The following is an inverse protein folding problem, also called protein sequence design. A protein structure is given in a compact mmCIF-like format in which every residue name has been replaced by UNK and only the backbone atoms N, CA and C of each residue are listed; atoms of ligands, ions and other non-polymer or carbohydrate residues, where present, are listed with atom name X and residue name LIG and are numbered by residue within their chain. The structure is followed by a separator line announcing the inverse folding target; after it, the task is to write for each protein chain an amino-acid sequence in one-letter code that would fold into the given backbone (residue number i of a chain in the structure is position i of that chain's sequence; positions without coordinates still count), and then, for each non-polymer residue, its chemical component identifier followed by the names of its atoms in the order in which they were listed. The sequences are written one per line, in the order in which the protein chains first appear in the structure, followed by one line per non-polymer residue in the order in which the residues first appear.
data_IF_929413262630
#
_entry.id   IF_929413262630
#
_cell.length_a   1.000
_cell.length_b   1.000
_cell.length_c   1.000
_cell.angle_alpha   90.00
_cell.angle_beta   90.00
_cell.angle_gamma   90.00
#
_symmetry.space_group_name_H-M   'P 1'
#
loop_
_entity.id
_entity.type
_entity.pdbx_description
1 polymer ?
#
# COMPACT_ATOMS: atom_id res chain seq x y z
N UNK A 1 14.56 -82.23 22.95
CA UNK A 1 14.58 -81.72 24.27
C UNK A 1 14.64 -79.83 24.33
N UNK A 2 13.71 -79.03 23.79
CA UNK A 2 13.12 -78.54 24.66
C UNK A 2 13.47 -77.21 24.74
N UNK A 3 12.96 -75.97 24.02
CA UNK A 3 12.50 -74.67 24.61
C UNK A 3 13.93 -73.85 25.57
N UNK A 4 13.65 -72.22 25.16
CA UNK A 4 13.22 -71.35 24.51
C UNK A 4 13.39 -70.48 24.12
N UNK A 5 12.43 -69.49 23.65
CA UNK A 5 12.71 -68.05 23.06
C UNK A 5 13.47 -67.43 23.67
N UNK A 6 13.62 -65.99 22.99
CA UNK A 6 13.50 -64.68 23.14
C UNK A 6 13.39 -64.03 21.94
N UNK A 7 12.19 -63.43 21.30
CA UNK A 7 11.99 -62.78 20.16
C UNK A 7 11.99 -61.22 20.81
N UNK A 8 12.86 -60.36 19.88
CA UNK A 8 12.78 -59.04 20.38
C UNK A 8 11.95 -58.41 19.24
N UNK A 9 10.84 -57.88 19.52
CA UNK A 9 10.01 -57.16 18.37
C UNK A 9 10.54 -55.84 17.96
N UNK A 10 10.49 -56.21 16.42
CA UNK A 10 11.14 -54.48 15.98
C UNK A 10 9.90 -53.24 16.80
N UNK A 11 10.43 -52.15 17.10
CA UNK A 11 10.25 -51.05 17.45
C UNK A 11 9.37 -50.87 16.47
N UNK A 12 8.06 -49.99 16.37
CA UNK A 12 7.29 -49.50 15.72
C UNK A 12 7.81 -48.47 14.93
N UNK A 13 8.87 -48.15 13.57
CA UNK A 13 8.84 -46.56 13.11
C UNK A 13 7.25 -46.68 12.42
N UNK A 14 6.98 -45.11 13.67
CA UNK A 14 6.01 -44.53 13.27
C UNK A 14 6.44 -43.70 12.24
N UNK A 15 5.98 -43.90 10.88
CA UNK A 15 6.49 -43.50 9.84
C UNK A 15 6.85 -41.47 10.07
N UNK A 16 7.63 -41.33 10.50
CA UNK A 16 8.03 -39.73 10.01
C UNK A 16 7.61 -39.09 8.97
N UNK A 17 7.96 -39.57 7.93
CA UNK A 17 7.51 -39.08 6.73
C UNK A 17 5.86 -38.68 6.48
N UNK A 18 5.07 -39.45 7.33
CA UNK A 18 3.71 -39.14 7.13
C UNK A 18 3.42 -37.52 7.51
N UNK A 19 4.26 -37.17 9.02
CA UNK A 19 4.34 -35.59 9.75
C UNK A 19 4.61 -34.81 9.15
N UNK A 20 5.75 -35.12 8.16
CA UNK A 20 6.62 -34.33 7.62
C UNK A 20 5.73 -33.58 6.38
N UNK A 21 4.89 -34.91 5.86
CA UNK A 21 4.00 -34.20 4.52
C UNK A 21 2.97 -33.86 4.85
N UNK A 22 2.15 -34.65 5.73
CA UNK A 22 1.11 -33.45 6.81
C UNK A 22 1.79 -31.98 7.14
N UNK A 23 2.94 -31.81 7.51
CA UNK A 23 3.24 -30.52 7.88
C UNK A 23 3.23 -29.56 6.89
N UNK A 24 4.27 -30.72 5.36
CA UNK A 24 4.31 -29.53 4.26
C UNK A 24 2.99 -29.61 2.82
N UNK A 25 1.77 -30.45 3.54
CA UNK A 25 0.60 -30.28 3.12
C UNK A 25 -0.20 -28.78 3.80
N UNK A 26 0.01 -29.13 5.12
CA UNK A 26 -0.67 -27.81 5.87
C UNK A 26 0.26 -26.72 5.57
N UNK A 27 1.39 -26.61 5.42
CA UNK A 27 2.10 -25.54 4.86
C UNK A 27 1.63 -24.85 3.89
N UNK A 28 1.69 -26.03 2.55
CA UNK A 28 1.10 -25.90 1.45
C UNK A 28 -0.56 -25.48 1.34
N UNK A 29 -1.24 -25.82 2.03
CA UNK A 29 -2.45 -24.99 2.35
C UNK A 29 -2.11 -24.06 3.30
N UNK A 30 -1.40 -23.29 3.98
CA UNK A 30 -1.58 -21.91 4.63
C UNK A 30 -1.14 -20.82 3.51
N UNK A 31 -0.12 -21.81 2.16
CA UNK A 31 0.66 -20.83 0.97
C UNK A 31 -0.68 -20.80 0.00
N UNK A 32 -1.34 -21.96 -0.36
CA UNK A 32 -2.31 -22.24 -1.21
C UNK A 32 -3.72 -21.30 -0.48
N UNK A 33 -4.06 -21.45 0.49
CA UNK A 33 -5.00 -20.22 1.07
C UNK A 33 -4.13 -18.66 0.90
N UNK A 34 -3.44 -18.69 -0.47
CA UNK A 34 -3.34 -17.63 -1.43
C UNK A 34 -4.59 -17.49 -1.67
N UNK A 35 -5.36 -15.98 -1.11
CA UNK A 35 -6.42 -15.85 -1.26
C UNK A 35 -6.43 -14.63 -2.73
N UNK A 36 -6.82 -15.96 -3.56
CA UNK A 36 -7.12 -15.72 -5.06
C UNK A 36 -8.28 -14.96 -4.97
N UNK A 37 -9.26 -14.75 -3.76
CA UNK A 37 -10.75 -13.82 -4.13
C UNK A 37 -9.59 -12.15 -3.29
N UNK A 38 -9.17 -12.01 -2.53
CA UNK A 38 -8.10 -10.99 -2.27
C UNK A 38 -7.72 -10.33 -3.21
N UNK A 39 -6.44 -10.76 -4.18
CA UNK A 39 -6.29 -10.35 -4.74
C UNK A 39 -7.22 -10.23 -6.06
N UNK A 40 -7.68 -10.67 -6.61
CA UNK A 40 -8.96 -10.06 -7.60
C UNK A 40 -9.95 -9.24 -7.03
N UNK A 41 -10.17 -9.28 -5.65
CA UNK A 41 -10.71 -7.76 -5.33
C UNK A 41 -9.58 -6.76 -5.39
N UNK A 42 -8.36 -6.63 -5.04
CA UNK A 42 -7.52 -5.56 -5.33
C UNK A 42 -7.72 -5.04 -7.01
N UNK A 43 -7.37 -5.99 -7.75
CA UNK A 43 -7.57 -5.30 -8.96
C UNK A 43 -8.88 -4.66 -9.22
N UNK A 44 -9.93 -5.31 -8.90
CA UNK A 44 -11.25 -4.83 -9.13
C UNK A 44 -11.13 -2.99 -8.56
N UNK A 45 -10.94 -2.75 -7.51
CA UNK A 45 -10.61 -1.89 -6.84
C UNK A 45 -9.67 -1.01 -7.39
N UNK A 46 -8.76 -1.55 -8.09
CA UNK A 46 -7.90 -0.64 -8.99
C UNK A 46 -8.04 0.12 -10.14
N UNK A 47 -8.99 -1.26 -11.05
CA UNK A 47 -9.45 -0.61 -11.91
C UNK A 47 -10.67 -0.04 -11.63
N UNK A 48 -11.67 0.30 -10.90
CA UNK A 48 -12.36 1.35 -10.40
C UNK A 48 -11.84 2.42 -10.20
N UNK A 49 -10.74 2.29 -9.54
CA UNK A 49 -10.07 3.96 -9.40
C UNK A 49 -9.46 4.61 -10.59
N UNK A 50 -9.41 3.51 -11.64
CA UNK A 50 -8.65 3.97 -13.09
C UNK A 50 -9.93 4.10 -14.04
N UNK A 51 -11.06 3.85 -14.11
CA UNK A 51 -12.36 3.59 -14.75
C UNK A 51 -12.64 5.01 -14.27
N UNK A 52 -13.44 5.19 -13.70
CA UNK A 52 -14.70 6.57 -12.82
C UNK A 52 -13.25 7.55 -12.96
N UNK A 53 -12.32 8.13 -12.48
CA UNK A 53 -11.41 8.91 -13.15
C UNK A 53 -11.59 9.87 -14.32
N UNK A 54 -11.71 8.67 -15.61
CA UNK A 54 -11.52 8.79 -16.78
C UNK A 54 -12.91 9.40 -17.44
N UNK A 55 -13.99 9.13 -16.13
CA UNK A 55 -16.00 9.12 -16.48
C UNK A 55 -15.91 10.53 -15.48
N UNK A 56 -15.66 11.02 -14.43
CA UNK A 56 -16.03 11.57 -12.91
C UNK A 56 -15.11 12.32 -12.52
N UNK A 57 -15.11 14.11 -12.88
CA UNK A 57 -14.46 14.98 -12.09
C UNK A 57 -14.56 14.96 -10.66
N UNK A 58 -15.74 13.82 -10.33
CA UNK A 58 -15.88 13.61 -8.93
C UNK A 58 -15.30 12.57 -8.51
N UNK A 59 -13.81 12.83 -7.61
CA UNK A 59 -13.19 12.09 -7.47
C UNK A 59 -14.31 11.38 -5.41
N UNK A 60 -15.06 11.80 -5.62
CA UNK A 60 -15.52 11.70 -3.94
C UNK A 60 -16.34 10.10 -4.18
N UNK A 61 -16.97 10.40 -5.33
CA UNK A 61 -17.86 9.34 -6.01
C UNK A 61 -17.29 8.02 -6.05
N UNK A 62 -16.02 8.17 -6.66
CA UNK A 62 -14.99 6.76 -7.16
C UNK A 62 -15.18 6.28 -5.39
N UNK A 63 -14.46 6.98 -4.59
CA UNK A 63 -14.17 6.51 -3.19
C UNK A 63 -15.30 5.76 -2.49
N UNK A 64 -16.22 6.54 -2.50
CA UNK A 64 -17.17 6.31 -1.92
C UNK A 64 -18.11 4.72 -2.52
N UNK A 65 -17.69 4.48 -4.01
CA UNK A 65 -18.34 3.32 -4.61
C UNK A 65 -17.33 2.32 -4.08
N UNK A 66 -16.15 2.40 -3.71
CA UNK A 66 -15.41 1.10 -3.08
C UNK A 66 -16.05 0.29 -2.10
N UNK A 67 -16.78 0.93 -1.07
CA UNK A 67 -17.20 0.48 -0.03
C UNK A 67 -18.66 -0.64 -0.21
N UNK A 68 -18.93 0.00 -1.39
CA UNK A 68 -19.99 -1.33 -2.13
C UNK A 68 -19.49 -2.51 -2.56
N UNK A 69 -18.05 -2.03 -3.14
CA UNK A 69 -17.35 -3.09 -3.95
C UNK A 69 -17.03 -4.71 -2.75
N UNK A 70 -16.47 -3.85 -1.39
CA UNK A 70 -16.14 -4.64 -0.59
C UNK A 70 -17.54 -4.80 0.25
N UNK A 71 -18.94 -4.40 0.43
CA UNK A 71 -20.17 -5.09 0.99
C UNK A 71 -20.83 -6.09 -0.17
N UNK A 72 -20.39 -5.90 -1.57
CA UNK A 72 -20.43 -7.11 -2.09
C UNK A 72 -19.99 -8.64 -2.10
N UNK A 73 -18.29 -8.42 -2.04
CA UNK A 73 -17.90 -9.43 -2.14
C UNK A 73 -17.77 -10.21 -0.26
N UNK A 74 -18.42 -9.28 0.35
CA UNK A 74 -18.21 -9.38 1.79
C UNK A 74 -16.56 -9.60 2.45
N UNK A 75 -16.38 -8.47 2.05
CA UNK A 75 -15.02 -8.43 2.63
C UNK A 75 -14.71 -6.66 3.49
N UNK A 76 -13.86 -6.60 4.22
CA UNK A 76 -13.63 -5.30 4.78
C UNK A 76 -12.58 -4.41 4.39
N UNK A 77 -12.45 -3.28 4.73
CA UNK A 77 -10.78 -2.30 4.25
C UNK A 77 -10.22 -3.06 5.06
N UNK A 78 -10.01 -3.53 6.49
CA UNK A 78 -8.70 -3.94 7.33
C UNK A 78 -8.52 -4.97 6.29
N UNK A 79 -8.59 -6.12 6.13
CA UNK A 79 -8.54 -7.01 5.33
C UNK A 79 -7.59 -6.63 3.97
N UNK A 80 -8.27 -6.03 2.91
CA UNK A 80 -7.85 -5.14 1.88
C UNK A 80 -6.45 -4.58 2.21
N UNK A 81 -6.29 -3.56 3.28
CA UNK A 81 -4.89 -2.72 3.77
C UNK A 81 -4.07 -3.69 4.06
N UNK A 82 -4.50 -5.14 5.37
CA UNK A 82 -3.20 -5.81 5.66
C UNK A 82 -2.78 -6.49 4.34
N UNK A 83 -3.69 -7.09 3.57
CA UNK A 83 -3.42 -8.14 2.43
C UNK A 83 -2.10 -6.99 1.22
N UNK A 84 -2.43 -5.26 1.21
CA UNK A 84 -1.50 -4.66 0.49
C UNK A 84 -0.30 -4.53 1.46
N UNK A 85 -0.43 -4.87 2.73
CA UNK A 85 1.02 -4.37 3.52
C UNK A 85 1.71 -5.69 3.35
N UNK A 86 1.23 -7.30 3.49
CA UNK A 86 1.40 -8.22 3.34
C UNK A 86 2.56 -8.54 1.92
N UNK A 87 1.64 -8.24 0.62
CA UNK A 87 2.20 -7.95 -0.31
C UNK A 87 2.97 -6.88 -1.21
N UNK A 88 4.52 -6.51 -0.50
CA UNK A 88 4.98 -5.23 -0.90
C UNK A 88 5.87 -5.80 -2.01
N UNK A 89 5.64 -6.75 -3.06
CA UNK A 89 6.46 -6.72 -4.28
C UNK A 89 5.09 -6.95 -5.36
N UNK A 90 3.90 -6.79 -4.91
CA UNK A 90 2.71 -6.14 -5.90
C UNK A 90 2.61 -4.85 -6.03
N UNK A 91 2.87 -4.43 -7.24
CA UNK A 91 2.74 -2.87 -7.84
C UNK A 91 1.49 -2.08 -7.55
N UNK A 92 0.41 -3.18 -7.79
CA UNK A 92 -0.88 -2.60 -7.70
C UNK A 92 -1.60 -2.45 -5.83
N UNK A 93 -0.70 -3.32 -5.47
CA UNK A 93 -1.12 -3.15 -3.64
C UNK A 93 -0.25 -1.77 -3.42
N UNK A 94 0.79 -1.36 -3.87
CA UNK A 94 1.21 -0.26 -3.84
C UNK A 94 0.14 0.92 -3.87
N UNK A 95 -0.08 1.05 -5.26
CA UNK A 95 -0.87 1.97 -5.77
C UNK A 95 -2.55 1.55 -4.61
N UNK A 96 -3.01 1.12 -4.64
CA UNK A 96 -3.82 0.49 -3.77
C UNK A 96 -3.43 1.69 -2.16
N UNK A 97 -2.71 1.14 -1.75
CA UNK A 97 -1.75 1.76 -0.58
C UNK A 97 -1.90 3.34 -0.54
N UNK A 98 -1.07 3.75 -2.03
CA UNK A 98 -0.84 5.05 -2.27
C UNK A 98 -2.39 6.00 -2.20
N UNK A 99 -3.69 5.59 -2.85
CA UNK A 99 -4.14 6.53 -2.95
C UNK A 99 -5.42 6.24 -1.85
N UNK A 100 -5.41 5.19 -1.05
CA UNK A 100 -5.97 5.11 0.43
C UNK A 100 -5.05 6.17 1.29
N UNK A 101 -3.96 6.51 1.55
CA UNK A 101 -3.15 7.22 1.74
C UNK A 101 -3.48 8.65 1.46
N UNK A 102 -3.64 9.07 0.13
CA UNK A 102 -3.76 10.19 -0.67
C UNK A 102 -4.87 11.14 -0.57
N UNK A 103 -5.96 9.88 -0.22
CA UNK A 103 -7.48 10.37 -0.10
C UNK A 103 -7.88 10.48 1.46
N UNK A 104 -7.06 9.74 1.87
CA UNK A 104 -8.26 9.29 3.33
C UNK A 104 -8.88 8.24 3.30
N UNK A 105 -8.90 7.50 2.23
CA UNK A 105 -9.78 6.06 2.13
C UNK A 105 -9.48 4.68 3.00
N UNK A 106 -10.10 4.75 4.15
CA UNK A 106 -9.97 3.43 4.90
C UNK A 106 -8.82 3.71 6.05
N UNK A 107 -8.10 4.54 5.43
CA UNK A 107 -6.41 4.88 6.39
C UNK A 107 -6.64 6.43 6.39
N UNK A 108 -5.86 6.62 8.01
CA UNK A 108 -5.81 8.36 7.80
C UNK A 108 -4.84 8.89 6.81
N UNK A 109 -5.10 9.96 6.55
CA UNK A 109 -4.78 10.85 5.09
C UNK A 109 -3.01 11.04 5.62
N UNK A 110 -2.31 10.73 4.59
CA UNK A 110 -0.63 11.51 4.37
C UNK A 110 -0.32 11.29 3.16
N UNK A 111 -0.14 12.05 2.82
CA UNK A 111 0.34 12.82 1.28
C UNK A 111 1.98 12.01 1.10
N UNK A 112 2.68 12.06 2.03
CA UNK A 112 4.02 11.68 2.24
C UNK A 112 4.05 10.17 2.26
N UNK A 113 3.19 9.59 3.25
CA UNK A 113 3.13 8.05 2.79
C UNK A 113 2.59 7.46 1.76
N UNK A 114 1.25 8.37 1.00
CA UNK A 114 1.08 7.94 -0.67
C UNK A 114 2.27 8.30 -1.45
N UNK A 115 2.79 9.18 -1.26
CA UNK A 115 4.19 9.22 -2.20
C UNK A 115 5.24 8.18 -2.09
N UNK A 116 5.48 8.12 -1.19
CA UNK A 116 6.53 6.75 -0.83
C UNK A 116 6.17 5.53 -1.31
N UNK A 117 4.65 5.34 -1.02
CA UNK A 117 4.15 4.33 -2.04
C UNK A 117 4.27 4.30 -3.54
N UNK A 118 3.76 5.53 -4.05
CA UNK A 118 3.81 5.59 -5.74
C UNK A 118 5.25 5.20 -5.85
N UNK A 119 6.13 5.65 -5.57
CA UNK A 119 7.87 5.68 -5.66
C UNK A 119 7.75 4.12 -5.67
N UNK A 120 7.61 3.13 -4.37
CA UNK A 120 7.52 1.80 -4.74
C UNK A 120 6.92 0.94 -5.56
N UNK A 121 5.85 1.73 -6.16
CA UNK A 121 5.52 1.25 -7.48
C UNK A 121 6.08 1.60 -8.77
N UNK A 122 6.16 2.82 -8.63
CA UNK A 122 7.40 3.12 -9.88
C UNK A 122 8.80 2.11 -10.17
N UNK A 123 9.26 2.07 -9.01
CA UNK A 123 10.40 1.32 -8.97
C UNK A 123 10.30 -0.05 -9.19
N UNK A 124 9.03 -0.31 -9.32
CA UNK A 124 8.48 -1.42 -10.32
C UNK A 124 8.35 -1.69 -11.71
N UNK A 125 8.80 -0.45 -12.61
CA UNK A 125 8.58 0.08 -13.39
C UNK A 125 6.81 0.00 -13.99
N UNK A 126 5.81 0.50 -12.81
CA UNK A 126 4.31 0.01 -13.35
C UNK A 126 4.05 2.00 -13.30
N UNK A 127 3.25 1.81 -14.97
CA UNK A 127 2.83 2.91 -15.19
C UNK A 127 2.28 3.90 -14.53
N UNK A 128 1.50 3.61 -13.52
CA UNK A 128 0.81 4.70 -12.71
C UNK A 128 1.49 4.83 -11.28
N UNK A 129 2.45 4.15 -11.16
CA UNK A 129 3.11 4.66 -9.99
C UNK A 129 4.52 5.57 -10.46
N UNK A 130 4.85 5.84 -11.87
CA UNK A 130 5.72 6.76 -12.38
C UNK A 130 4.74 7.62 -12.97
N UNK A 131 3.73 7.52 -13.08
CA UNK A 131 2.68 9.27 -13.49
C UNK A 131 2.57 9.19 -12.32
N UNK A 132 1.91 8.84 -10.93
CA UNK A 132 1.76 9.99 -9.64
C UNK A 132 2.66 9.86 -9.39
N UNK A 133 4.01 9.48 -9.09
CA UNK A 133 5.26 10.47 -8.58
C UNK A 133 5.82 11.29 -9.90
N UNK A 134 5.47 11.54 -10.81
CA UNK A 134 5.56 12.93 -11.67
C UNK A 134 4.53 14.01 -11.45
N UNK A 135 2.88 13.37 -10.91
CA UNK A 135 1.84 14.67 -10.52
C UNK A 135 2.76 14.97 -8.76
N UNK A 136 3.26 13.95 -8.21
CA UNK A 136 3.44 14.86 -7.08
C UNK A 136 4.59 15.71 -7.19
N UNK A 137 5.34 15.57 -7.87
CA UNK A 137 6.32 16.40 -8.34
C UNK A 137 5.81 17.86 -8.94
N UNK A 138 5.28 17.30 -9.88
CA UNK A 138 5.04 18.83 -10.11
C UNK A 138 3.49 19.69 -9.10
N UNK A 139 2.93 18.95 -8.40
CA UNK A 139 2.10 19.44 -7.64
C UNK A 139 2.74 20.55 -5.93
N UNK A 140 4.37 19.45 -5.93
CA UNK A 140 4.56 20.32 -4.76
C UNK A 140 5.92 21.51 -5.38
N UNK A 141 5.97 21.21 -6.69
CA UNK A 141 7.22 22.33 -7.63
C UNK A 141 6.24 23.68 -7.16
N UNK A 142 4.77 23.58 -7.76
CA UNK A 142 3.55 25.01 -7.31
C UNK A 142 3.64 24.82 -5.95
N UNK A 143 3.62 24.47 -5.29
CA UNK A 143 3.60 24.38 -3.63
C UNK A 143 4.95 25.20 -3.12
N UNK A 144 5.76 24.62 -3.99
CA UNK A 144 7.19 25.50 -3.53
C UNK A 144 7.35 27.14 -4.10
N UNK A 145 6.60 26.81 -5.51
CA UNK A 145 6.78 28.35 -5.88
C UNK A 145 6.05 29.49 -5.23
N UNK A 146 5.20 28.67 -4.29
CA UNK A 146 4.31 29.78 -3.54
C UNK A 146 4.46 29.66 -1.85
N UNK A 147 5.21 29.13 -1.27
CA UNK A 147 6.16 29.20 -0.58
C UNK A 147 7.04 30.70 -0.22
N UNK A 148 8.00 30.25 -1.38
CA UNK A 148 8.92 30.94 -1.94
C UNK A 148 8.63 32.43 -1.47
N UNK A 149 7.56 32.55 -2.89
CA UNK A 149 7.01 33.91 -2.53
C UNK A 149 6.76 34.67 -1.36
N UNK A 150 6.10 33.71 -0.76
CA UNK A 150 5.92 34.15 0.66
C UNK A 150 6.98 34.40 1.41
N UNK A 151 7.67 33.36 1.20
CA UNK A 151 9.64 34.40 1.73
C UNK A 151 10.00 35.44 1.31
N UNK A 152 9.71 35.95 -0.06
CA UNK A 152 10.03 37.12 -0.84
C UNK A 152 9.20 38.18 0.33
N UNK A 153 7.52 37.94 0.03
CA UNK A 153 7.08 38.61 0.38
C UNK A 153 7.47 39.60 1.91
N UNK A 154 8.00 38.89 2.88
CA UNK A 154 8.59 38.78 4.09
C UNK A 154 9.95 39.57 4.53
N UNK A 155 10.90 39.03 3.22
CA UNK A 155 12.36 39.67 2.83
C UNK A 155 12.23 41.07 2.69
N UNK A 156 10.93 41.25 1.57
CA UNK A 156 11.41 42.31 0.75
C UNK A 156 10.38 43.32 1.41
N UNK A 157 9.17 42.94 2.10
CA UNK A 157 8.14 43.80 2.54
C UNK A 157 6.94 44.39 1.67
N UNK A 158 6.81 43.25 0.74
CA UNK A 158 5.87 43.17 0.09
C UNK A 158 4.04 42.84 0.38
N UNK A 159 3.24 44.18 0.81
CA UNK A 159 2.24 43.38 1.41
C UNK A 159 2.34 43.25 2.95
N UNK A 160 3.65 43.26 3.59
CA UNK A 160 3.43 43.07 5.30
C UNK A 160 4.80 43.57 5.50
N UNK A 161 4.90 43.96 6.74
CA UNK A 161 5.76 44.30 7.24
C UNK A 161 7.45 43.37 7.10
N UNK A 162 8.47 43.94 6.92
CA UNK A 162 10.08 42.91 6.39
C UNK A 162 10.26 42.16 7.94
N UNK A 163 9.93 41.29 7.79
CA UNK A 163 10.82 40.35 9.00
C UNK A 163 11.82 39.20 7.97
N UNK A 164 12.67 38.94 8.61
CA UNK A 164 14.06 38.59 7.54
C UNK A 164 14.01 37.16 8.65
N UNK A 165 13.25 37.01 9.62
CA UNK A 165 13.17 35.55 10.39
C UNK A 165 12.13 34.90 9.60
N UNK A 166 10.88 35.44 9.64
CA UNK A 166 9.82 34.55 8.96
C UNK A 166 10.15 33.73 7.58
N UNK A 167 10.97 35.26 6.44
CA UNK A 167 11.17 34.86 5.15
C UNK A 167 12.32 33.36 5.29
N UNK A 168 13.32 33.65 6.26
CA UNK A 168 14.03 32.06 6.45
C UNK A 168 13.13 30.99 7.06
N UNK A 169 11.91 31.34 7.88
CA UNK A 169 11.19 30.11 8.45
C UNK A 169 10.64 29.32 7.20
N UNK A 170 10.38 29.98 6.15
CA UNK A 170 9.52 30.02 5.03
C UNK A 170 10.25 29.14 4.43
N UNK A 171 11.95 29.41 3.94
CA UNK A 171 12.82 29.32 2.99
C UNK A 171 13.40 28.39 3.74
N UNK A 172 13.04 27.35 5.07
CA UNK A 172 13.84 26.68 5.72
C UNK A 172 12.81 25.72 5.34
N UNK A 173 11.13 26.17 5.33
CA UNK A 173 10.28 25.00 5.33
C UNK A 173 10.75 24.21 3.87
N UNK A 174 10.76 24.86 2.74
CA UNK A 174 11.37 24.87 1.66
C UNK A 174 12.38 23.51 1.27
N UNK A 175 13.44 23.71 1.82
CA UNK A 175 14.39 23.18 1.70
C UNK A 175 14.16 21.14 2.38
N UNK A 176 13.19 21.67 3.50
CA UNK A 176 13.06 19.94 4.01
C UNK A 176 11.42 19.48 3.27
N UNK A 177 11.09 20.08 2.08
CA UNK A 177 10.12 19.32 1.20
C UNK A 177 10.41 18.58 0.04
#
# INVERSE_FOLDING_TARGET
MSNNLTAEHPKKFVNSSNKITQIIDDFNQLDLKYDSSLNEIVKELYNKYNEEYLICEDLNLVINSLDQVLAEKKQNPDSIINWCLDNQNDSIAHIILARCYRFGKWIEKNEHKAYIHYQKSADMEFADGIYNVGVCYTANMGYSDAINRVGDCYLHGYGVEVDEYMAFVYYKKLAEL
#
